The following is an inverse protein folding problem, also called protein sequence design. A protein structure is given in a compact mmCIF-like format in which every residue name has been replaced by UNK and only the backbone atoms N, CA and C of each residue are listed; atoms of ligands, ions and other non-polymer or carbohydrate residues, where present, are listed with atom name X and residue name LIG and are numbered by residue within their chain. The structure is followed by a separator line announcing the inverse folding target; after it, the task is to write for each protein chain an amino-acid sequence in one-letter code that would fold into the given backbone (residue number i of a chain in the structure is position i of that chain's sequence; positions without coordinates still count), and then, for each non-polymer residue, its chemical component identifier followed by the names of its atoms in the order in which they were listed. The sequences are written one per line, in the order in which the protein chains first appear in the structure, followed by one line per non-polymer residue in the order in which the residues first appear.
data_IF_796661453190
#
_entry.id   IF_796661453190
#
_cell.length_a   1.000
_cell.length_b   1.000
_cell.length_c   1.000
_cell.angle_alpha   90.00
_cell.angle_beta   90.00
_cell.angle_gamma   90.00
#
_symmetry.space_group_name_H-M   'P 1'
#
loop_
_entity.id
_entity.type
_entity.pdbx_description
1 polymer ?
#
# COMPACT_ATOMS: atom_id res chain seq x y z
N UNK A 1 24.76 -19.55 -61.16
CA UNK A 1 25.72 -18.76 -59.91
C UNK A 1 24.66 -18.50 -58.51
N UNK A 2 23.93 -17.80 -58.89
CA UNK A 2 23.23 -16.77 -57.66
C UNK A 2 22.85 -17.86 -56.62
N UNK A 3 21.97 -19.20 -57.26
CA UNK A 3 21.23 -20.50 -56.64
C UNK A 3 22.50 -21.24 -55.72
N UNK A 4 23.76 -21.08 -56.29
CA UNK A 4 24.94 -22.54 -55.46
C UNK A 4 25.68 -21.65 -54.29
N UNK A 5 25.58 -19.90 -54.25
CA UNK A 5 26.07 -19.05 -53.35
C UNK A 5 24.94 -19.49 -52.03
N UNK A 6 23.57 -19.68 -52.46
CA UNK A 6 22.47 -19.56 -51.69
C UNK A 6 22.37 -20.83 -50.56
N UNK A 7 22.60 -21.76 -51.49
CA UNK A 7 22.48 -23.13 -50.76
C UNK A 7 23.75 -23.08 -50.00
N UNK A 8 25.17 -22.68 -50.32
CA UNK A 8 26.45 -22.54 -49.63
C UNK A 8 26.71 -22.07 -48.27
N UNK A 9 25.89 -20.88 -48.39
CA UNK A 9 25.63 -20.04 -47.21
C UNK A 9 24.59 -20.64 -46.05
N UNK A 10 23.60 -21.40 -46.54
CA UNK A 10 22.61 -21.74 -45.73
C UNK A 10 23.43 -23.16 -45.37
N UNK A 11 24.27 -24.01 -45.62
CA UNK A 11 24.82 -24.99 -45.18
C UNK A 11 25.98 -24.53 -44.11
N UNK A 12 26.58 -23.57 -45.10
CA UNK A 12 27.46 -22.85 -43.56
C UNK A 12 26.61 -22.12 -42.49
N UNK A 13 25.85 -22.01 -42.35
CA UNK A 13 25.06 -21.66 -41.31
C UNK A 13 24.41 -22.72 -40.11
N UNK A 14 23.89 -23.64 -40.69
CA UNK A 14 23.92 -25.02 -40.43
C UNK A 14 25.04 -25.72 -39.82
N UNK A 15 25.61 -26.01 -40.19
CA UNK A 15 26.99 -26.47 -39.79
C UNK A 15 27.51 -25.23 -38.62
N UNK A 16 27.54 -24.07 -38.38
CA UNK A 16 28.09 -23.37 -37.73
C UNK A 16 27.15 -23.23 -36.12
N UNK A 17 25.97 -23.92 -36.67
CA UNK A 17 25.00 -23.82 -35.54
C UNK A 17 24.43 -25.32 -34.86
N UNK A 18 25.09 -26.04 -35.22
CA UNK A 18 25.81 -27.77 -35.20
C UNK A 18 26.68 -27.55 -34.26
N UNK A 19 27.84 -26.98 -34.94
CA UNK A 19 29.37 -27.03 -34.27
C UNK A 19 29.14 -25.68 -32.53
N UNK A 20 28.16 -24.52 -32.79
CA UNK A 20 28.11 -24.34 -31.46
C UNK A 20 26.81 -24.60 -30.58
N UNK A 21 26.27 -25.89 -30.90
CA UNK A 21 25.14 -26.08 -30.03
C UNK A 21 26.19 -27.54 -29.50
N UNK A 22 27.04 -28.18 -30.05
CA UNK A 22 28.19 -29.48 -29.67
C UNK A 22 28.93 -28.67 -28.72
N UNK A 23 29.57 -27.44 -29.17
CA UNK A 23 30.65 -26.69 -28.13
C UNK A 23 29.92 -26.55 -26.92
N UNK A 24 28.90 -25.69 -26.92
CA UNK A 24 27.67 -25.62 -25.81
C UNK A 24 27.36 -26.71 -24.83
N UNK A 25 26.88 -27.71 -25.04
CA UNK A 25 26.41 -28.79 -24.64
C UNK A 25 27.91 -29.88 -24.14
N UNK A 26 29.17 -29.50 -24.71
CA UNK A 26 30.35 -30.59 -24.60
C UNK A 26 30.97 -29.95 -23.32
N UNK A 27 30.51 -28.12 -22.66
CA UNK A 27 31.16 -27.39 -21.48
C UNK A 27 30.92 -27.97 -20.81
N UNK A 28 31.27 -29.28 -20.01
CA UNK A 28 31.57 -29.35 -18.44
C UNK A 28 31.32 -28.21 -17.92
N UNK A 29 30.75 -27.74 -16.80
CA UNK A 29 30.67 -26.56 -16.16
C UNK A 29 31.65 -27.50 -15.01
N UNK A 30 32.98 -26.64 -14.66
CA UNK A 30 34.06 -27.59 -13.91
C UNK A 30 33.48 -26.54 -12.74
N UNK A 31 32.96 -27.37 -11.47
CA UNK A 31 32.39 -27.33 -10.27
C UNK A 31 31.55 -28.69 -9.67
N UNK A 32 31.92 -28.82 -8.29
CA UNK A 32 30.57 -29.57 -7.52
C UNK A 32 29.51 -29.43 -7.44
N UNK A 33 27.96 -29.78 -8.02
CA UNK A 33 27.09 -29.59 -7.87
C UNK A 33 27.05 -29.02 -5.91
N UNK A 34 27.07 -28.05 -5.80
CA UNK A 34 26.62 -27.42 -4.58
C UNK A 34 25.09 -26.72 -3.94
N UNK A 35 24.39 -27.66 -3.05
CA UNK A 35 23.24 -27.23 -2.93
C UNK A 35 23.16 -25.56 -2.44
N UNK A 36 22.49 -24.70 -3.13
CA UNK A 36 22.74 -23.28 -3.24
C UNK A 36 21.42 -23.49 -2.12
N UNK A 37 21.63 -22.67 -1.15
CA UNK A 37 20.54 -22.43 0.05
C UNK A 37 19.57 -21.62 -0.65
N UNK A 38 18.28 -22.20 -0.20
CA UNK A 38 16.88 -21.25 -1.11
C UNK A 38 16.95 -20.42 -0.32
N UNK A 39 16.54 -19.20 -0.65
CA UNK A 39 16.54 -17.77 0.16
C UNK A 39 15.09 -18.04 0.97
N UNK A 40 15.11 -17.48 2.12
CA UNK A 40 14.23 -17.29 2.99
C UNK A 40 12.94 -16.71 2.83
N UNK A 41 12.03 -16.06 3.89
CA UNK A 41 10.95 -14.80 3.36
C UNK A 41 12.28 -13.66 3.52
N UNK A 42 11.46 -12.48 2.80
CA UNK A 42 12.34 -11.46 3.19
C UNK A 42 12.15 -11.10 4.89
N UNK A 43 13.61 -9.88 5.33
CA UNK A 43 13.27 -8.77 6.50
C UNK A 43 12.28 -8.27 6.48
N UNK A 44 11.73 -8.05 7.64
CA UNK A 44 11.40 -6.12 7.98
C UNK A 44 12.04 -5.47 7.45
N UNK A 45 11.32 -4.59 6.56
CA UNK A 45 12.08 -3.43 6.46
C UNK A 45 12.37 -3.66 4.72
N UNK A 46 12.55 -4.77 4.42
CA UNK A 46 12.83 -5.16 2.78
C UNK A 46 11.66 -4.54 1.48
N UNK A 47 12.25 -3.48 0.88
CA UNK A 47 11.75 -3.10 -0.28
C UNK A 47 11.01 -4.10 -1.09
N UNK A 48 10.14 -3.71 -2.08
CA UNK A 48 9.83 -4.42 -3.20
C UNK A 48 10.29 -3.61 -4.47
N UNK A 49 11.15 -4.97 -5.02
CA UNK A 49 11.69 -3.75 -5.97
C UNK A 49 11.18 -4.22 -7.69
N UNK A 50 10.61 -4.71 -7.41
CA UNK A 50 9.44 -5.11 -8.80
C UNK A 50 8.30 -3.96 -8.59
N UNK A 51 7.26 -3.96 -9.57
CA UNK A 51 6.22 -2.69 -9.99
C UNK A 51 5.28 -3.81 -8.83
N UNK A 52 4.75 -2.72 -8.31
CA UNK A 52 3.49 -3.08 -7.54
C UNK A 52 1.95 -3.12 -8.64
N UNK A 53 1.61 -4.70 -8.78
CA UNK A 53 0.13 -4.41 -9.55
C UNK A 53 -0.82 -3.88 -8.81
N UNK A 54 -1.71 -2.60 -9.81
CA UNK A 54 -2.43 -1.43 -9.37
C UNK A 54 -3.63 -2.54 -8.58
N UNK A 55 -4.32 -2.21 -8.05
CA UNK A 55 -5.55 -2.36 -6.98
C UNK A 55 -6.57 -3.61 -8.49
N UNK A 56 -5.90 -4.76 -8.07
CA UNK A 56 -7.38 -6.23 -8.81
C UNK A 56 -6.15 -6.96 -7.84
N UNK A 57 -7.18 -8.16 -7.81
CA UNK A 57 -6.78 -9.34 -6.99
C UNK A 57 -4.92 -10.17 -7.19
N UNK A 58 -4.17 -9.93 -6.47
CA UNK A 58 -3.09 -10.35 -6.56
C UNK A 58 -2.90 -11.61 -6.74
N UNK A 59 -3.77 -12.44 -6.67
CA UNK A 59 -3.38 -13.90 -6.96
C UNK A 59 -3.55 -14.66 -8.19
N UNK A 60 -2.11 -15.64 -7.93
CA UNK A 60 -1.60 -16.39 -9.01
C UNK A 60 -2.44 -17.59 -8.87
N UNK A 61 -3.50 -18.13 -9.92
CA UNK A 61 -3.96 -19.27 -10.36
C UNK A 61 -2.59 -20.26 -10.74
N UNK A 62 -2.63 -21.25 -10.08
CA UNK A 62 -1.73 -21.98 -9.63
C UNK A 62 -2.21 -23.12 -10.11
N UNK A 63 -2.50 -23.61 -11.12
CA UNK A 63 -3.15 -25.14 -11.53
C UNK A 63 -4.50 -25.45 -10.36
N UNK A 64 -5.62 -24.12 -10.46
CA UNK A 64 -6.27 -23.81 -10.02
C UNK A 64 -6.49 -23.91 -8.69
N UNK A 65 -5.34 -23.85 -7.80
CA UNK A 65 -5.19 -23.07 -6.81
C UNK A 65 -4.92 -21.55 -6.35
N UNK A 66 -5.84 -20.96 -6.19
CA UNK A 66 -5.32 -19.49 -5.87
C UNK A 66 -4.17 -19.24 -4.44
N UNK A 67 -3.28 -18.75 -5.06
CA UNK A 67 -2.28 -18.61 -3.85
C UNK A 67 -1.44 -16.98 -4.53
N UNK A 68 -0.67 -16.34 -3.30
CA UNK A 68 -0.04 -15.10 -3.03
C UNK A 68 0.74 -15.09 -4.49
N UNK A 69 0.84 -13.97 -5.27
CA UNK A 69 2.22 -13.85 -6.18
C UNK A 69 3.52 -13.63 -5.29
N UNK A 70 4.30 -13.79 -5.92
CA UNK A 70 5.69 -14.20 -5.33
C UNK A 70 6.33 -12.51 -6.08
N UNK A 71 7.41 -12.17 -5.32
CA UNK A 71 8.16 -10.78 -5.63
C UNK A 71 9.20 -10.65 -5.23
N UNK A 72 10.18 -9.90 -5.77
CA UNK A 72 11.34 -9.93 -5.41
C UNK A 72 11.99 -8.48 -4.43
N UNK A 73 12.61 -8.93 -3.49
CA UNK A 73 13.29 -7.46 -2.44
C UNK A 73 14.39 -7.71 -2.52
N UNK A 74 14.72 -6.48 -2.08
CA UNK A 74 16.32 -5.54 -1.80
C UNK A 74 15.91 -4.59 -0.57
N UNK A 75 17.14 -4.34 -0.21
CA UNK A 75 17.45 -3.35 1.38
C UNK A 75 17.02 -2.09 0.36
N UNK A 76 15.95 -1.38 1.40
CA UNK A 76 15.57 0.06 0.80
C UNK A 76 16.70 1.16 0.33
N UNK A 77 17.43 0.90 0.03
CA UNK A 77 18.21 1.84 -0.83
C UNK A 77 17.83 2.48 -2.23
N UNK A 78 16.86 3.36 -2.66
CA UNK A 78 16.55 4.20 -3.48
C UNK A 78 14.81 4.63 -3.43
N UNK A 79 14.36 4.10 -4.95
CA UNK A 79 13.27 4.77 -4.71
C UNK A 79 12.18 3.50 -4.20
N UNK A 80 11.01 3.62 -3.44
CA UNK A 80 10.42 2.61 -3.37
C UNK A 80 8.60 2.09 -3.66
N UNK A 81 8.79 0.80 -4.43
CA UNK A 81 7.15 0.72 -4.50
C UNK A 81 6.35 0.29 -3.69
N UNK A 82 7.40 -0.44 -2.49
CA UNK A 82 6.42 -1.12 -0.87
C UNK A 82 7.74 -1.19 -0.44
N UNK A 83 6.89 -1.64 1.10
CA UNK A 83 7.84 -2.14 2.36
C UNK A 83 7.66 -3.20 3.09
N UNK A 84 7.79 -4.24 3.41
CA UNK A 84 7.54 -4.94 4.70
C UNK A 84 7.38 -4.56 5.68
N UNK A 85 6.28 -4.89 5.93
CA UNK A 85 5.43 -4.61 7.60
C UNK A 85 5.31 -5.95 8.41
N UNK A 86 5.32 -6.98 8.03
CA UNK A 86 5.01 -7.84 8.64
C UNK A 86 5.57 -9.20 7.88
N UNK A 87 5.73 -10.40 8.48
CA UNK A 87 5.74 -11.53 8.37
C UNK A 87 4.97 -12.58 8.64
N UNK A 88 4.30 -13.67 8.20
CA UNK A 88 3.56 -14.78 8.76
C UNK A 88 4.16 -16.46 8.04
N UNK A 89 4.56 -16.61 9.36
CA UNK A 89 5.24 -17.49 8.72
C UNK A 89 4.33 -19.08 8.65
N UNK A 90 3.02 -19.24 8.96
CA UNK A 90 2.30 -20.17 9.12
C UNK A 90 0.97 -19.68 8.67
N UNK A 91 0.72 -19.08 7.12
CA UNK A 91 -0.25 -18.67 7.14
C UNK A 91 -1.90 -19.33 6.81
N UNK A 92 -3.11 -19.32 6.89
CA UNK A 92 -4.20 -19.39 6.55
C UNK A 92 -3.75 -20.19 5.25
N UNK A 93 -4.74 -21.06 4.38
CA UNK A 93 -5.07 -20.99 2.93
C UNK A 93 -6.17 -19.46 2.75
N UNK A 94 -5.33 -19.50 1.40
CA UNK A 94 -6.41 -18.47 1.04
C UNK A 94 -7.49 -18.50 0.75
N UNK A 95 -8.56 -17.22 0.83
CA UNK A 95 -9.77 -17.03 1.26
C UNK A 95 -10.21 -15.87 0.24
N UNK A 96 -11.22 -16.43 -0.28
CA UNK A 96 -11.30 -15.58 -1.51
C UNK A 96 -13.08 -15.66 -1.75
N UNK A 97 -13.87 -14.29 -1.35
CA UNK A 97 -15.20 -14.26 -1.78
C UNK A 97 -15.46 -13.64 -2.27
N UNK A 98 -16.91 -14.27 -3.36
CA UNK A 98 -17.55 -13.30 -4.83
C UNK A 98 -17.63 -12.19 -4.81
N UNK A 99 -16.96 -11.19 -5.47
CA UNK A 99 -17.81 -9.62 -5.61
C UNK A 99 -18.72 -9.82 -6.27
N UNK A 100 -20.30 -9.36 -5.69
CA UNK A 100 -21.41 -9.32 -6.89
C UNK A 100 -21.69 -7.76 -6.67
N UNK A 101 -22.58 -7.34 -7.83
CA UNK A 101 -22.80 -6.35 -7.65
C UNK A 101 -24.45 -6.11 -7.61
N UNK A 102 -24.88 -4.82 -7.68
CA UNK A 102 -26.62 -4.46 -7.24
C UNK A 102 -27.73 -5.48 -8.01
N UNK A 103 -26.92 -6.09 -9.23
CA UNK A 103 -28.13 -7.11 -9.29
C UNK A 103 -27.80 -8.30 -9.05
N UNK A 104 -26.83 -8.49 -8.37
CA UNK A 104 -26.25 -10.34 -7.56
C UNK A 104 -25.53 -11.17 -8.78
N UNK A 105 -24.67 -9.96 -9.96
CA UNK A 105 -23.99 -10.64 -10.85
C UNK A 105 -22.96 -10.49 -10.41
N UNK A 106 -22.01 -11.63 -10.85
CA UNK A 106 -20.28 -11.56 -10.41
C UNK A 106 -19.78 -10.96 -11.49
N UNK A 107 -18.97 -9.92 -10.48
CA UNK A 107 -18.11 -8.69 -10.86
C UNK A 107 -16.94 -8.97 -10.71
N UNK A 108 -16.55 -9.99 -9.54
CA UNK A 108 -15.20 -10.19 -9.41
C UNK A 108 -14.90 -10.90 -8.08
N UNK A 109 -13.51 -11.27 -7.51
CA UNK A 109 -13.06 -11.75 -6.33
C UNK A 109 -12.94 -10.86 -5.23
N UNK A 110 -12.55 -11.42 -4.41
CA UNK A 110 -12.11 -10.15 -3.28
C UNK A 110 -11.36 -10.87 -1.64
N UNK A 111 -10.08 -10.14 -1.93
CA UNK A 111 -9.71 -11.09 -0.22
C UNK A 111 -9.77 -10.58 1.22
N UNK A 112 -10.80 -9.48 1.01
CA UNK A 112 -11.45 -8.68 1.99
C UNK A 112 -11.18 -9.60 3.64
N UNK A 113 -11.98 -10.79 3.25
CA UNK A 113 -12.31 -11.66 4.49
C UNK A 113 -11.01 -12.42 4.55
N UNK A 114 -10.03 -12.54 3.98
CA UNK A 114 -8.85 -13.54 3.47
C UNK A 114 -7.88 -13.46 5.45
N UNK A 115 -7.75 -14.59 5.96
CA UNK A 115 -7.51 -14.07 7.20
C UNK A 115 -5.91 -13.42 7.70
N UNK A 116 -5.31 -13.64 6.71
CA UNK A 116 -3.94 -13.34 6.58
C UNK A 116 -3.80 -11.64 5.75
N UNK A 117 -4.56 -11.23 5.15
CA UNK A 117 -4.81 -10.06 4.75
C UNK A 117 -5.83 -9.03 5.89
N UNK A 118 -6.65 -9.90 6.94
CA UNK A 118 -6.66 -8.98 8.03
C UNK A 118 -5.69 -9.02 8.86
N UNK A 119 -4.84 -9.83 9.39
CA UNK A 119 -3.60 -9.94 9.58
C UNK A 119 -3.14 -8.58 9.60
N UNK A 120 -2.74 -9.07 8.09
CA UNK A 120 -1.73 -8.10 7.65
C UNK A 120 -2.30 -6.59 7.14
N UNK A 121 -3.85 -6.52 7.49
CA UNK A 121 -4.16 -4.92 7.96
C UNK A 121 -3.59 -4.59 9.48
N UNK A 122 -3.92 -5.20 9.93
CA UNK A 122 -3.72 -4.96 11.64
C UNK A 122 -2.26 -5.14 11.70
N UNK A 123 -1.42 -5.47 11.52
CA UNK A 123 -0.49 -5.45 11.13
C UNK A 123 0.76 -4.06 10.55
N UNK A 124 -0.07 -3.88 9.62
CA UNK A 124 0.46 -2.02 9.19
C UNK A 124 0.17 -1.17 9.43
N UNK A 125 -1.28 -1.19 10.25
CA UNK A 125 -1.60 -0.15 11.15
C UNK A 125 -0.61 -0.08 12.71
N UNK A 126 -0.55 -1.43 12.93
CA UNK A 126 0.38 -0.87 14.24
C UNK A 126 1.89 -0.72 13.95
N UNK A 127 2.23 -0.62 12.77
CA UNK A 127 3.29 -0.77 12.59
C UNK A 127 3.62 0.81 12.04
N UNK A 128 2.35 1.65 11.59
CA UNK A 128 2.30 3.01 11.44
C UNK A 128 1.87 3.81 12.69
N UNK A 129 1.70 2.79 13.94
CA UNK A 129 1.53 3.77 14.73
C UNK A 129 -0.27 4.01 14.91
N UNK A 130 -1.19 3.05 13.86
CA UNK A 130 -2.15 3.56 14.02
C UNK A 130 -3.45 2.77 14.69
N UNK A 131 -4.65 3.08 14.77
CA UNK A 131 -5.71 2.63 15.80
C UNK A 131 -6.39 1.44 14.99
N UNK A 132 -5.93 -0.38 15.79
CA UNK A 132 -6.37 -1.08 15.36
C UNK A 132 -7.77 -1.42 14.82
N UNK A 133 -7.89 -2.06 13.60
CA UNK A 133 -9.25 -2.46 13.07
C UNK A 133 -10.28 -2.65 13.90
N UNK A 134 -10.31 -3.55 15.02
CA UNK A 134 -10.48 -3.82 16.36
C UNK A 134 -11.06 -3.09 16.88
N UNK A 135 -10.52 -2.21 17.01
CA UNK A 135 -10.44 -0.58 18.02
C UNK A 135 -11.25 0.81 17.37
N UNK A 136 -11.64 0.13 15.72
CA UNK A 136 -11.99 1.27 14.98
C UNK A 136 -13.38 1.93 15.06
N UNK A 137 -14.20 1.30 16.10
CA UNK A 137 -15.40 1.72 16.12
C UNK A 137 -16.12 2.82 16.88
N UNK A 138 -16.42 4.02 16.71
CA UNK A 138 -16.34 5.29 17.24
C UNK A 138 -15.01 5.52 17.20
N UNK A 139 -13.69 6.02 16.59
CA UNK A 139 -12.53 5.53 16.66
C UNK A 139 -12.22 6.76 15.20
N UNK A 140 -11.45 7.43 15.15
CA UNK A 140 -10.92 8.35 13.74
C UNK A 140 -9.67 7.47 13.51
N UNK A 141 -9.58 6.90 11.91
CA UNK A 141 -8.76 6.18 11.58
C UNK A 141 -8.30 6.60 10.43
N UNK A 142 -6.74 7.25 10.82
CA UNK A 142 -6.36 8.53 9.37
C UNK A 142 -6.54 7.70 8.08
N UNK A 143 -7.18 8.20 7.11
CA UNK A 143 -7.10 7.71 5.79
C UNK A 143 -5.23 8.11 5.37
N UNK A 144 -4.79 7.11 4.86
CA UNK A 144 -3.66 7.24 4.29
C UNK A 144 -4.06 6.60 2.83
N UNK A 145 -3.42 6.56 1.69
CA UNK A 145 -3.35 5.99 0.70
C UNK A 145 -2.59 4.64 0.70
N UNK A 146 -1.69 4.31 1.85
CA UNK A 146 -0.75 3.49 2.63
C UNK A 146 -1.75 2.48 3.05
N UNK A 147 -2.87 2.39 3.79
CA UNK A 147 -3.86 1.62 4.52
C UNK A 147 -4.42 0.90 3.49
N UNK A 148 -4.61 1.81 1.85
CA UNK A 148 -5.38 1.29 1.31
C UNK A 148 -4.38 0.28 0.33
N UNK A 149 -3.21 0.54 -0.06
CA UNK A 149 -1.95 0.08 -0.52
C UNK A 149 -1.43 -1.21 0.49
N UNK A 150 -1.87 -2.50 0.64
CA UNK A 150 -1.78 -3.22 1.14
C UNK A 150 -1.84 -4.85 0.32
N UNK A 151 -0.38 -4.90 0.02
CA UNK A 151 -0.22 -6.38 -0.84
C UNK A 151 0.56 -7.21 0.06
N UNK A 152 -0.49 -8.42 -0.32
CA UNK A 152 0.10 -9.94 0.81
C UNK A 152 1.04 -10.35 -0.77
N UNK A 153 2.35 -11.13 -0.17
CA UNK A 153 3.71 -11.68 -1.31
C UNK A 153 3.94 -12.80 -0.36
N UNK A 154 3.63 -14.11 -1.24
CA UNK A 154 4.18 -15.25 -1.34
C UNK A 154 5.64 -15.83 -1.44
N UNK A 155 5.86 -17.34 -0.90
CA UNK A 155 7.21 -17.51 -1.39
C UNK A 155 7.06 -17.82 -3.22
N UNK A 156 8.31 -17.81 -3.97
CA UNK A 156 8.01 -17.93 -5.16
C UNK A 156 8.12 -19.62 -5.28
N UNK A 157 7.67 -20.21 -6.72
CA UNK A 157 7.42 -21.42 -7.08
C UNK A 157 8.41 -22.92 -6.73
N UNK A 158 9.79 -21.95 -6.70
CA UNK A 158 10.78 -23.09 -6.48
C UNK A 158 10.89 -23.16 -4.80
N UNK A 159 10.89 -22.27 -3.83
CA UNK A 159 10.28 -21.66 -2.62
C UNK A 159 9.35 -22.52 -2.37
N UNK A 160 8.21 -22.54 -2.81
CA UNK A 160 7.23 -23.89 -2.40
C UNK A 160 7.67 -25.17 -2.68
N UNK A 161 8.17 -25.50 -3.57
CA UNK A 161 8.75 -26.74 -4.05
C UNK A 161 9.39 -27.78 -2.33
N UNK A 162 10.11 -26.55 -2.18
CA UNK A 162 10.77 -27.09 -1.25
C UNK A 162 10.40 -26.49 0.26
N UNK A 163 8.92 -26.70 0.55
CA UNK A 163 7.97 -26.56 1.92
C UNK A 163 8.02 -25.35 2.31
N UNK A 164 8.38 -24.12 1.92
CA UNK A 164 8.73 -22.93 2.20
C UNK A 164 7.08 -22.62 2.35
N UNK A 165 6.34 -22.04 3.18
CA UNK A 165 5.18 -21.72 3.80
C UNK A 165 5.20 -20.56 4.65
N UNK A 166 4.92 -18.90 3.75
CA UNK A 166 5.15 -17.92 4.58
C UNK A 166 4.13 -16.53 3.64
N UNK A 167 3.72 -15.40 4.27
CA UNK A 167 3.19 -14.37 3.25
C UNK A 167 4.01 -12.94 3.95
N UNK A 168 4.38 -12.10 3.34
CA UNK A 168 4.56 -11.12 4.06
C UNK A 168 3.73 -9.77 3.69
N UNK A 169 2.84 -8.89 4.29
CA UNK A 169 2.70 -7.65 4.29
C UNK A 169 3.11 -6.67 3.65
N UNK A 170 3.15 -6.29 2.86
CA UNK A 170 3.77 -4.66 1.95
C UNK A 170 2.89 -3.46 1.77
N UNK A 171 3.21 -2.86 2.48
CA UNK A 171 2.36 -1.44 2.67
C UNK A 171 3.21 -0.81 1.52
N UNK A 172 2.50 -0.34 0.11
CA UNK A 172 3.27 0.08 -1.07
C UNK A 172 1.48 1.89 -1.19
N UNK A 173 2.62 2.19 -1.72
CA UNK A 173 2.32 3.43 -2.49
C UNK A 173 1.30 3.91 -3.70
N UNK A 174 -0.30 3.27 -3.76
CA UNK A 174 -1.23 2.93 -4.35
C UNK A 174 -0.72 4.14 -5.74
N UNK A 175 -0.09 5.73 -5.38
CA UNK A 175 -0.43 6.58 -6.24
C UNK A 175 0.98 6.63 -6.94
N UNK A 176 1.76 5.80 -6.31
CA UNK A 176 3.01 5.83 -7.07
C UNK A 176 3.16 4.41 -8.31
N UNK A 177 2.39 3.22 -7.65
CA UNK A 177 1.92 2.17 -8.23
C UNK A 177 1.11 2.33 -9.56
N UNK A 178 0.20 3.47 -9.23
CA UNK A 178 -0.34 3.91 -10.91
C UNK A 178 0.77 4.55 -11.94
N UNK A 179 1.55 5.86 -10.76
CA UNK A 179 2.49 6.66 -12.12
C UNK A 179 4.38 6.68 -11.31
N UNK A 180 4.73 5.57 -12.31
CA UNK A 180 5.81 5.44 -11.67
C UNK A 180 7.31 6.43 -12.05
N UNK A 181 6.48 7.64 -12.84
CA UNK A 181 7.11 8.87 -13.02
C UNK A 181 7.47 9.84 -11.45
N UNK A 182 6.55 9.14 -10.38
CA UNK A 182 6.72 10.06 -8.90
C UNK A 182 7.66 9.37 -8.68
N UNK A 183 8.24 10.58 -7.62
CA UNK A 183 9.19 10.31 -6.95
C UNK A 183 8.79 9.95 -5.62
N UNK A 184 9.50 8.45 -5.46
CA UNK A 184 8.82 7.66 -3.85
C UNK A 184 9.81 8.28 -2.73
N UNK A 185 9.57 7.69 -1.84
CA UNK A 185 10.05 8.74 -0.40
C UNK A 185 11.21 7.87 0.23
N UNK A 186 12.15 8.54 0.91
CA UNK A 186 13.99 7.42 1.12
C UNK A 186 13.47 7.17 2.67
N UNK A 187 14.03 6.65 3.59
CA UNK A 187 13.88 5.86 4.88
C UNK A 187 13.31 4.68 5.17
N UNK A 188 12.24 5.00 5.61
CA UNK A 188 11.10 3.98 5.81
C UNK A 188 10.04 4.75 5.75
N UNK A 189 9.03 3.48 5.48
CA UNK A 189 7.11 4.26 4.93
C UNK A 189 6.87 4.80 6.58
N UNK A 190 7.24 4.17 8.00
CA UNK A 190 7.10 4.81 9.09
C UNK A 190 7.65 6.03 9.39
N UNK A 191 8.96 6.40 8.61
CA UNK A 191 9.35 6.68 8.96
C UNK A 191 9.37 8.62 8.06
N UNK A 192 8.79 8.02 7.29
CA UNK A 192 8.29 9.22 6.24
C UNK A 192 7.22 9.69 6.63
N UNK A 193 6.11 8.91 7.10
CA UNK A 193 4.81 8.93 7.46
C UNK A 193 4.84 9.74 8.89
N UNK A 194 6.08 9.42 9.72
CA UNK A 194 5.94 10.16 10.85
C UNK A 194 6.89 11.57 10.94
N UNK A 195 7.52 11.99 9.84
CA UNK A 195 8.87 12.77 9.85
C UNK A 195 7.80 14.10 9.30
N UNK A 196 8.53 15.33 8.88
CA UNK A 196 8.10 16.52 8.84
C UNK A 196 8.94 16.92 7.68
N UNK A 197 8.93 17.46 6.71
CA UNK A 197 7.18 17.01 6.06
C UNK A 197 7.14 15.84 5.36
N UNK A 198 5.45 15.33 5.74
CA UNK A 198 5.17 14.08 5.07
C UNK A 198 5.23 14.06 3.77
N UNK A 199 5.78 13.07 2.90
CA UNK A 199 5.31 12.97 1.26
C UNK A 199 4.22 13.15 1.00
N UNK A 200 3.92 14.16 -0.15
CA UNK A 200 2.24 14.36 -0.59
C UNK A 200 2.25 13.14 -1.11
N UNK A 201 2.26 12.22 -1.64
CA UNK A 201 2.07 10.60 -1.75
C UNK A 201 1.18 10.17 -0.59
N UNK A 202 1.68 10.58 0.69
CA UNK A 202 1.28 9.77 1.84
C UNK A 202 0.11 10.36 2.52
N UNK A 203 -0.49 11.71 1.86
CA UNK A 203 -1.04 12.38 2.38
C UNK A 203 -2.75 12.74 1.60
N UNK A 204 -3.55 12.72 2.16
CA UNK A 204 -5.14 13.11 1.53
C UNK A 204 -5.48 14.28 1.59
N UNK A 205 -5.70 14.74 0.25
CA UNK A 205 -6.10 16.22 0.10
C UNK A 205 -7.51 16.50 -0.75
N UNK A 206 -8.19 17.43 -0.91
CA UNK A 206 -9.84 17.75 -1.74
C UNK A 206 -9.68 16.90 -2.88
N UNK A 207 -8.40 17.03 -3.96
CA UNK A 207 -8.54 17.16 -4.89
C UNK A 207 -7.42 15.68 -5.65
N UNK A 208 -6.65 15.44 -4.49
CA UNK A 208 -5.52 14.51 -4.63
C UNK A 208 -4.40 14.39 -3.36
N UNK A 209 -2.86 14.27 -3.45
CA UNK A 209 -2.10 14.15 -2.65
C UNK A 209 -1.63 16.02 -2.43
N UNK A 210 -1.27 16.16 -0.87
CA UNK A 210 -0.89 17.63 -0.83
C UNK A 210 -0.06 18.58 -1.30
N UNK A 211 0.67 18.03 -2.23
CA UNK A 211 2.21 18.73 -2.62
C UNK A 211 1.22 20.01 -3.90
N UNK A 212 0.13 20.20 -3.83
CA UNK A 212 -1.02 20.83 -4.52
C UNK A 212 -1.65 22.19 -3.84
N UNK A 213 -1.81 23.34 -4.48
CA UNK A 213 -2.50 24.37 -3.62
C UNK A 213 -3.60 23.74 -3.17
N UNK A 214 -4.26 23.27 -1.95
CA UNK A 214 -5.21 23.08 -1.28
C UNK A 214 -5.94 23.81 -0.04
N UNK A 215 -7.22 23.44 0.58
CA UNK A 215 -7.68 24.30 1.08
C UNK A 215 -8.04 23.26 2.46
N UNK A 216 -8.20 22.07 2.08
CA UNK A 216 -9.16 20.56 2.81
C UNK A 216 -7.86 19.72 3.25
N UNK A 217 -7.45 19.30 3.65
CA UNK A 217 -6.56 17.86 4.12
C UNK A 217 -7.35 16.85 4.59
N UNK A 218 -7.50 16.01 4.16
CA UNK A 218 -8.23 15.09 5.25
C UNK A 218 -7.10 14.22 6.43
N UNK A 219 -7.75 14.28 7.28
CA UNK A 219 -6.73 13.72 8.32
C UNK A 219 -7.21 12.45 8.78
N UNK A 220 -8.36 11.49 8.70
CA UNK A 220 -9.25 10.47 9.34
C UNK A 220 -10.30 10.26 8.60
N UNK A 221 -10.82 9.25 8.96
CA UNK A 221 -12.54 8.92 8.96
C UNK A 221 -13.06 8.45 10.25
N UNK A 222 -14.08 7.97 11.14
CA UNK A 222 -14.91 7.40 11.93
C UNK A 222 -16.20 7.12 11.30
N UNK A 223 -16.09 5.79 11.68
CA UNK A 223 -17.82 4.93 11.99
C UNK A 223 -18.14 5.04 13.22
N UNK A 224 -18.92 5.71 13.38
CA UNK A 224 -20.09 6.07 14.50
C UNK A 224 -21.59 4.96 14.55
N UNK A 225 -21.59 3.81 15.20
CA UNK A 225 -22.50 3.03 15.67
C UNK A 225 -23.36 3.38 16.62
N UNK A 226 -23.45 4.70 17.69
CA UNK A 226 -24.06 5.06 17.94
C UNK A 226 -24.42 6.78 17.95
N UNK A 227 -25.46 7.19 18.19
CA UNK A 227 -26.16 8.80 17.92
C UNK A 227 -24.90 9.21 19.17
N UNK A 228 -24.12 10.32 18.14
CA UNK A 228 -23.67 11.67 18.52
C UNK A 228 -23.89 13.02 18.33
N UNK A 229 -23.50 13.91 19.00
CA UNK A 229 -24.10 15.17 18.82
C UNK A 229 -22.88 15.86 17.94
N UNK A 230 -23.51 16.77 17.17
CA UNK A 230 -22.66 17.58 16.33
C UNK A 230 -21.31 17.80 16.75
N UNK A 231 -21.26 18.45 17.59
CA UNK A 231 -20.33 18.99 18.70
C UNK A 231 -19.37 18.16 19.37
N UNK A 232 -19.97 16.92 19.67
CA UNK A 232 -18.95 15.44 20.36
C UNK A 232 -17.83 15.08 19.01
N UNK A 233 -18.92 14.92 17.53
CA UNK A 233 -17.85 14.81 16.89
C UNK A 233 -16.70 15.57 16.46
N UNK A 234 -17.32 17.07 16.35
CA UNK A 234 -16.34 18.09 16.31
C UNK A 234 -15.27 18.25 17.08
N UNK A 235 -15.83 18.02 18.43
CA UNK A 235 -14.29 17.67 19.58
C UNK A 235 -13.99 16.76 19.37
N UNK A 236 -14.37 15.52 19.11
CA UNK A 236 -13.05 14.26 18.94
C UNK A 236 -12.62 14.37 17.71
N UNK A 237 -12.90 14.94 16.41
CA UNK A 237 -12.52 15.40 15.39
C UNK A 237 -10.92 16.60 16.17
N UNK A 238 -11.39 17.24 16.26
CA UNK A 238 -10.38 18.50 16.74
C UNK A 238 -9.00 17.63 17.58
N UNK A 239 -9.66 16.84 18.98
CA UNK A 239 -8.34 16.15 19.41
C UNK A 239 -7.33 15.71 18.70
N UNK A 240 -8.10 14.70 17.55
CA UNK A 240 -7.59 13.73 16.76
C UNK A 240 -6.18 14.72 15.89
N UNK A 241 -7.21 15.65 15.22
CA UNK A 241 -6.36 16.56 14.27
C UNK A 241 -5.15 17.42 15.18
N UNK A 242 -5.20 17.68 15.95
CA UNK A 242 -4.30 17.82 17.44
C UNK A 242 -3.23 17.25 17.41
N UNK A 243 -3.09 15.87 17.95
CA UNK A 243 -2.76 14.42 17.31
C UNK A 243 -1.63 14.51 16.20
N UNK A 244 -2.09 14.34 15.41
CA UNK A 244 -2.03 14.06 13.91
C UNK A 244 -1.06 15.24 13.40
N UNK A 245 -1.41 16.93 13.98
CA UNK A 245 -0.66 17.30 13.07
C UNK A 245 0.58 18.07 14.07
N UNK A 246 0.12 17.31 15.46
CA UNK A 246 1.91 17.80 16.56
C UNK A 246 1.40 18.78 17.33
N UNK A 247 0.16 20.03 16.56
CA UNK A 247 -0.33 21.71 17.11
C UNK A 247 -0.90 21.06 18.48
N UNK A 248 0.17 22.09 19.68
CA UNK A 248 -0.39 22.27 21.04
C UNK A 248 -2.06 22.71 20.71
N UNK A 249 -1.98 23.87 20.49
CA UNK A 249 -3.43 24.50 20.19
C UNK A 249 -3.65 24.65 18.84
N UNK A 250 -4.77 23.93 18.20
CA UNK A 250 -5.50 24.31 17.04
C UNK A 250 -6.00 25.44 16.61
N UNK A 251 -6.83 26.01 17.97
CA UNK A 251 -8.33 26.85 18.39
C UNK A 251 -6.83 28.40 18.20
N UNK A 252 -5.76 28.04 18.59
CA UNK A 252 -5.01 29.18 18.74
C UNK A 252 -4.40 29.88 16.73
N UNK A 253 -4.40 28.68 16.03
CA UNK A 253 -3.75 28.94 14.57
C UNK A 253 -4.83 29.57 13.82
N UNK A 254 -4.47 30.55 13.80
CA UNK A 254 -5.63 31.71 13.05
C UNK A 254 -5.14 31.36 11.62
N UNK A 255 -6.49 31.31 10.98
CA UNK A 255 -6.71 30.60 9.56
C UNK A 255 -6.65 29.41 9.08
N UNK A 256 -6.73 28.56 10.27
CA UNK A 256 -6.78 26.75 10.39
C UNK A 256 -8.27 26.54 11.30
N UNK A 257 -9.10 25.84 10.79
CA UNK A 257 -10.12 25.33 10.99
C UNK A 257 -10.68 23.99 11.07
N UNK A 258 -11.13 23.46 11.96
CA UNK A 258 -11.22 21.98 11.90
C UNK A 258 -13.09 21.83 11.83
N UNK A 259 -12.83 21.06 10.38
CA UNK A 259 -14.30 20.85 9.54
C UNK A 259 -14.56 18.88 9.71
N UNK A 260 -15.67 18.80 10.10
CA UNK A 260 -15.86 17.56 9.49
C UNK A 260 -17.34 17.09 8.56
N UNK A 261 -16.84 16.14 8.19
CA UNK A 261 -18.16 16.22 6.53
C UNK A 261 -19.08 14.52 6.90
N UNK A 262 -20.19 14.98 7.39
CA UNK A 262 -21.21 13.59 7.45
C UNK A 262 -22.55 14.08 6.96
N UNK A 263 -23.69 12.95 6.99
CA UNK A 263 -24.61 13.23 6.97
C UNK A 263 -25.79 13.54 8.73
N UNK A 264 -26.09 15.13 8.56
CA UNK A 264 -26.72 15.12 10.25
C UNK A 264 -27.80 14.22 10.07
N UNK A 265 -28.75 13.74 9.62
CA UNK A 265 -29.72 12.42 9.78
C UNK A 265 -28.98 11.68 10.00
N UNK A 266 -27.96 10.92 9.60
CA UNK A 266 -26.97 9.32 9.82
C UNK A 266 -26.48 9.82 11.14
N UNK A 267 -26.60 10.84 11.39
CA UNK A 267 -25.43 10.85 12.99
C UNK A 267 -26.52 11.11 14.12
N UNK A 268 -28.02 11.65 14.10
CA UNK A 268 -28.75 11.14 15.24
C UNK A 268 -29.37 9.76 14.94
N UNK A 269 -29.39 9.04 13.73
CA UNK A 269 -29.76 7.79 13.58
C UNK A 269 -28.83 6.84 13.97
N UNK A 270 -27.70 7.12 13.88
CA UNK A 270 -26.59 6.22 14.06
C UNK A 270 -26.88 4.48 15.16
N UNK A 271 -26.87 3.54 13.89
CA UNK A 271 -27.16 2.37 14.79
C UNK A 271 -26.16 1.56 14.58
N UNK A 272 -25.64 -0.12 15.08
CA UNK A 272 -24.55 -1.26 14.49
C UNK A 272 -25.39 -1.33 13.22
N UNK A 273 -26.49 -1.64 13.29
CA UNK A 273 -27.26 -2.01 11.93
C UNK A 273 -27.38 -0.85 10.64
N UNK A 274 -26.99 0.20 10.95
CA UNK A 274 -27.07 2.01 10.17
C UNK A 274 -26.12 2.49 11.01
N UNK A 275 -24.68 2.24 10.49
CA UNK A 275 -23.61 2.97 10.56
C UNK A 275 -23.12 4.38 10.18
N UNK A 276 -23.06 5.30 10.57
CA UNK A 276 -22.33 6.88 10.18
C UNK A 276 -20.66 6.53 9.57
N UNK A 277 -20.45 7.42 8.54
CA UNK A 277 -19.30 7.74 8.03
C UNK A 277 -19.05 8.66 8.41
N UNK A 278 -18.41 9.61 8.85
CA UNK A 278 -17.49 11.43 8.90
C UNK A 278 -16.08 11.10 8.85
N UNK A 279 -15.87 12.25 8.03
CA UNK A 279 -14.15 12.66 8.06
C UNK A 279 -14.18 13.66 8.49
N UNK A 280 -12.73 13.72 8.98
CA UNK A 280 -12.46 14.92 9.80
C UNK A 280 -11.34 15.24 9.13
N UNK A 281 -11.54 16.67 8.76
CA UNK A 281 -10.71 17.85 8.04
C UNK A 281 -10.05 18.58 8.58
N UNK A 282 -9.01 19.52 8.10
CA UNK A 282 -8.49 20.86 8.26
C UNK A 282 -8.43 21.27 7.17
N UNK A 283 -9.03 22.84 7.37
CA UNK A 283 -9.45 23.41 6.49
C UNK A 283 -9.13 25.14 6.99
N UNK A 284 -7.78 25.13 5.69
CA UNK A 284 -7.82 26.41 5.77
C UNK A 284 -8.50 27.88 5.19
N UNK A 285 -8.91 28.80 6.17
CA UNK A 285 -10.11 29.45 5.85
C UNK A 285 -10.15 30.63 4.57
N UNK A 286 -10.82 31.12 4.68
CA UNK A 286 -10.92 32.04 3.25
C UNK A 286 -9.29 33.36 3.36
N UNK A 287 -9.33 33.73 2.05
CA UNK A 287 -8.22 33.78 1.73
C UNK A 287 -6.14 33.56 2.18
N UNK A 288 -6.63 32.05 2.47
CA UNK A 288 -5.65 30.79 2.80
C UNK A 288 -5.38 30.02 1.67
N UNK A 289 -3.99 29.50 1.71
CA UNK A 289 -3.87 28.37 0.82
C UNK A 289 -3.07 27.24 1.32
N UNK A 290 -2.96 25.93 1.07
CA UNK A 290 -1.98 25.03 2.11
C UNK A 290 -1.18 24.43 1.11
N UNK A 291 0.19 24.34 0.95
CA UNK A 291 0.95 23.52 -0.27
C UNK A 291 1.92 23.06 0.36
N UNK A 292 1.87 22.09 1.27
CA UNK A 292 1.73 20.76 1.89
C UNK A 292 1.00 20.25 2.76
N UNK A 293 1.14 19.00 3.59
CA UNK A 293 0.65 18.45 4.44
C UNK A 293 0.69 19.07 5.90
N UNK A 294 -0.36 18.84 6.60
CA UNK A 294 0.02 19.25 7.94
C UNK A 294 -0.08 18.66 9.03
N UNK A 295 -0.28 17.08 8.63
CA UNK A 295 0.68 16.03 9.24
C UNK A 295 2.00 16.57 9.92
N UNK A 296 2.20 16.05 11.18
CA UNK A 296 3.68 15.68 11.91
C UNK A 296 4.29 17.73 11.92
N UNK A 297 3.19 18.53 11.93
CA UNK A 297 4.03 20.05 11.38
C UNK A 297 4.24 20.57 12.83
N UNK A 298 3.85 19.98 14.29
CA UNK A 298 4.45 20.14 15.56
C UNK A 298 4.54 21.68 15.88
N UNK A 299 4.23 22.35 15.00
CA UNK A 299 4.53 24.32 15.35
C UNK A 299 3.97 25.10 14.52
N UNK A 300 3.41 26.26 14.57
CA UNK A 300 2.37 27.20 14.29
C UNK A 300 2.98 27.42 12.90
N UNK A 301 4.20 27.83 13.07
CA UNK A 301 5.02 28.12 11.70
C UNK A 301 6.17 27.96 11.07
N UNK A 302 5.52 26.15 11.12
CA UNK A 302 5.95 25.51 10.31
C UNK A 302 5.09 24.83 9.11
N UNK A 303 3.12 25.52 9.58
CA UNK A 303 2.32 25.26 8.26
C UNK A 303 3.06 25.85 7.32
N UNK A 304 2.99 24.59 6.29
CA UNK A 304 3.04 25.13 4.82
C UNK A 304 1.74 25.70 4.08
N UNK A 305 1.92 27.31 4.64
CA UNK A 305 1.00 28.40 3.84
C UNK A 305 1.88 28.95 3.00
N UNK A 306 0.61 28.65 1.68
CA UNK A 306 0.61 29.69 0.25
C UNK A 306 0.01 31.33 0.31
#
# INVERSE_FOLDING_TARGET
MRRQLSGAALLLVAVLAVLGGMAVLGRRIQGDPATAPIPGPPALGSCLRTDVIPAGIPLDDLDGLLDYRSAEFETCAGRRAGEVVALITDPAPVDVAPVVDINGDLVGRSISDDPNYLMCISAARGYLGLVRPEEAVDAWIPLSPFISGLELIGPTPLQRRFGQQWVVCVVFDETSASDRRRPGFAGTVKDAYLGFPVPAVLTACDLGPCDILHRDELLASATFISPRTAAQVKESCREHAQVRTGLADLTAVAGLSVVVKYSAAGLAGAAPDRPLTASCLLRADEGRWLDGSLLNVGRADRIPWA
#
